data_IF_511221685738
#
_entry.id   IF_511221685738
#
_cell.length_a   1.000
_cell.length_b   1.000
_cell.length_c   1.000
_cell.angle_alpha   90.00
_cell.angle_beta   90.00
_cell.angle_gamma   90.00
#
_symmetry.space_group_name_H-M   'P 1'
#
loop_
_entity.id
_entity.type
_entity.pdbx_description
1 polymer ?
#
# COMPACT_ATOMS: atom_id res chain seq x y z
N UNK A 1 -7.58 -6.94 26.05
CA UNK A 1 -7.75 -6.21 25.06
C UNK A 1 -7.07 -6.43 23.87
N UNK A 2 -7.54 -7.45 23.03
CA UNK A 2 -6.50 -7.78 21.19
C UNK A 2 -6.73 -6.65 20.54
N UNK A 3 -5.31 -6.26 20.92
CA UNK A 3 -4.87 -5.08 19.88
C UNK A 3 -4.76 -5.73 18.66
N UNK A 4 -5.72 -5.67 17.62
CA UNK A 4 -5.44 -6.19 16.68
C UNK A 4 -4.35 -5.19 15.77
N UNK A 5 -3.31 -6.21 14.96
CA UNK A 5 -1.83 -5.30 14.60
C UNK A 5 -2.62 -4.58 13.17
N UNK A 6 -2.22 -3.38 12.92
CA UNK A 6 -2.81 -2.53 12.06
C UNK A 6 -2.41 -2.61 10.75
N UNK A 7 -2.84 -3.40 9.98
CA UNK A 7 -2.20 -3.66 8.66
C UNK A 7 -1.87 -2.51 7.84
N UNK A 8 -0.56 -2.51 7.77
CA UNK A 8 0.26 -1.26 7.13
C UNK A 8 1.06 -2.18 5.34
N UNK A 9 0.81 -3.29 5.10
CA UNK A 9 1.30 -3.88 3.87
C UNK A 9 0.24 -4.70 3.53
N UNK A 10 -0.03 -4.83 1.79
CA UNK A 10 -0.79 -5.94 1.24
C UNK A 10 -0.22 -5.71 -0.02
N UNK A 11 -0.74 -7.73 -0.29
CA UNK A 11 -0.47 -7.56 -1.89
C UNK A 11 -1.56 -8.12 -2.39
N UNK A 12 -1.16 -8.09 -3.94
CA UNK A 12 -2.78 -8.81 -4.39
C UNK A 12 -2.42 -8.88 -5.76
N UNK A 13 -2.88 -10.28 -6.57
CA UNK A 13 -2.24 -10.45 -8.11
C UNK A 13 -2.99 -9.52 -8.56
N UNK A 14 -2.67 -9.21 -9.81
CA UNK A 14 -3.21 -8.40 -10.81
C UNK A 14 -2.85 -8.80 -12.43
N UNK A 15 -3.68 -9.66 -12.75
CA UNK A 15 -3.08 -10.46 -14.01
C UNK A 15 -2.17 -11.66 -13.62
N UNK A 16 -1.22 -11.94 -14.26
CA UNK A 16 0.02 -12.81 -13.56
C UNK A 16 1.01 -12.55 -12.69
N UNK A 17 0.86 -11.08 -12.19
CA UNK A 17 1.91 -10.73 -12.07
C UNK A 17 1.10 -10.12 -10.02
N UNK A 18 2.06 -10.04 -9.22
CA UNK A 18 2.12 -9.87 -7.83
C UNK A 18 2.70 -8.64 -7.58
N UNK A 19 1.61 -7.83 -7.39
CA UNK A 19 1.97 -6.47 -6.52
C UNK A 19 1.36 -6.24 -5.48
N UNK A 20 2.15 -5.04 -4.69
CA UNK A 20 2.65 -4.77 -3.18
C UNK A 20 1.98 -3.29 -2.84
N UNK A 21 1.75 -3.31 -1.55
CA UNK A 21 1.47 -1.96 -0.98
C UNK A 21 2.50 -1.78 0.42
N UNK A 22 3.51 -0.95 0.93
CA UNK A 22 3.27 -0.62 1.98
C UNK A 22 3.26 0.60 2.75
N UNK A 23 2.55 1.29 4.00
CA UNK A 23 2.75 2.32 4.33
C UNK A 23 4.65 2.44 4.94
N UNK A 24 5.46 3.10 4.50
CA UNK A 24 6.26 3.50 4.95
C UNK A 24 5.82 5.29 6.06
N UNK A 25 5.66 4.43 7.36
CA UNK A 25 5.74 5.65 8.42
C UNK A 25 6.52 6.80 8.80
N UNK A 26 7.76 6.06 8.94
CA UNK A 26 8.86 7.28 8.82
C UNK A 26 9.15 7.89 7.54
N UNK A 27 8.72 7.73 6.31
CA UNK A 27 8.61 8.60 5.46
C UNK A 27 7.61 9.28 5.03
N UNK A 28 6.61 8.71 5.72
CA UNK A 28 4.95 9.18 5.36
C UNK A 28 4.30 8.71 3.82
N UNK A 29 5.05 7.79 3.62
CA UNK A 29 4.37 7.38 2.07
C UNK A 29 4.11 6.28 2.11
N UNK A 30 3.71 5.83 0.48
CA UNK A 30 2.99 5.16 0.23
C UNK A 30 4.05 4.21 -0.54
N UNK A 31 4.57 3.16 -0.75
CA UNK A 31 5.57 2.55 -1.57
C UNK A 31 5.15 1.39 -2.24
N UNK A 32 4.95 1.31 -3.58
CA UNK A 32 4.34 0.50 -4.19
C UNK A 32 5.54 -0.80 -5.04
N UNK A 33 4.92 -1.91 -5.28
CA UNK A 33 5.78 -2.74 -5.39
C UNK A 33 5.14 -3.33 -6.72
N UNK A 34 5.91 -3.62 -8.07
CA UNK A 34 5.57 -4.32 -8.74
C UNK A 34 6.43 -5.86 -9.07
N UNK A 35 5.86 -7.40 -9.24
CA UNK A 35 6.81 -8.12 -9.19
C UNK A 35 7.10 -8.68 -8.27
N UNK A 36 6.57 -8.84 -6.55
CA UNK A 36 7.06 -8.97 -5.04
C UNK A 36 7.60 -10.21 -4.67
N UNK A 37 7.08 -11.60 -6.41
CA UNK A 37 7.42 -12.96 -6.25
C UNK A 37 9.34 -12.86 -6.54
N UNK A 38 10.29 -12.00 -6.64
CA UNK A 38 11.28 -12.20 -6.76
C UNK A 38 12.14 -11.28 -6.64
N UNK A 39 12.08 -10.06 -6.47
CA UNK A 39 12.73 -8.95 -5.94
C UNK A 39 13.09 -8.35 -4.47
N UNK A 40 13.83 -8.55 -3.96
CA UNK A 40 14.20 -7.91 -2.52
C UNK A 40 14.42 -6.47 -2.92
N UNK A 41 13.61 -6.04 -4.13
CA UNK A 41 14.12 -4.71 -4.42
C UNK A 41 13.25 -3.19 -3.83
N UNK A 42 13.65 -2.59 -3.97
CA UNK A 42 13.24 -1.06 -3.98
C UNK A 42 11.77 -0.91 -4.34
N UNK A 43 10.88 0.17 -3.88
CA UNK A 43 9.70 0.29 -4.43
C UNK A 43 9.54 1.07 -5.56
N UNK A 44 8.71 0.16 -6.77
CA UNK A 44 8.88 0.64 -8.00
C UNK A 44 8.11 2.14 -8.11
N UNK A 45 7.12 2.40 -7.25
CA UNK A 45 6.84 4.10 -6.89
C UNK A 45 6.89 4.58 -5.68
N UNK A 46 7.12 5.59 -4.86
CA UNK A 46 6.28 6.02 -4.19
C UNK A 46 5.31 7.02 -4.07
N UNK A 47 4.49 7.66 -3.15
CA UNK A 47 3.65 8.47 -3.51
C UNK A 47 2.92 8.72 -2.22
N UNK A 48 2.73 10.20 -1.48
CA UNK A 48 2.59 10.41 -0.63
C UNK A 48 1.08 10.41 -0.51
N UNK A 49 0.57 9.75 0.49
CA UNK A 49 -0.97 10.12 1.39
C UNK A 49 -1.55 11.05 0.50
N UNK A 50 -1.42 12.46 0.75
CA UNK A 50 -2.09 13.38 0.14
C UNK A 50 -2.27 13.23 -1.68
N UNK A 51 -0.88 12.86 -2.56
CA UNK A 51 -1.60 12.56 -3.72
C UNK A 51 -2.02 11.22 -4.04
N UNK A 52 -1.92 9.95 -2.88
CA UNK A 52 -3.22 9.04 -2.90
C UNK A 52 -4.58 8.92 -3.14
N UNK A 53 -4.63 10.25 -1.66
CA UNK A 53 -6.18 10.58 -1.86
C UNK A 53 -6.49 11.36 -2.92
N UNK A 54 -5.43 12.29 -3.37
CA UNK A 54 -6.37 13.36 -4.80
C UNK A 54 -5.74 12.24 -6.02
N UNK A 55 -5.37 11.64 -6.57
CA UNK A 55 -5.86 10.77 -7.76
C UNK A 55 -5.68 9.40 -7.66
N UNK A 56 -5.54 9.09 -6.53
CA UNK A 56 -6.02 7.52 -6.39
C UNK A 56 -4.49 7.05 -6.46
N UNK A 57 -4.60 5.03 -6.42
CA UNK A 57 -3.45 4.49 -6.58
C UNK A 57 -2.38 5.10 -7.62
N UNK A 58 -1.18 4.75 -7.22
CA UNK A 58 -0.07 5.74 -8.07
C UNK A 58 0.51 4.44 -9.06
N UNK A 59 0.23 3.18 -8.49
CA UNK A 59 0.80 1.99 -9.05
C UNK A 59 -0.10 0.69 -9.38
N UNK A 60 -0.46 -0.15 -10.27
CA UNK A 60 -1.02 -1.51 -10.23
C UNK A 60 -2.16 -1.10 -9.95
N UNK A 61 -3.54 -2.08 -9.92
CA UNK A 61 -4.90 -1.82 -9.69
C UNK A 61 -5.28 -2.67 -8.71
N UNK A 62 -5.16 -2.03 -7.13
CA UNK A 62 -5.41 -2.22 -6.20
C UNK A 62 -6.82 -2.93 -5.80
N UNK A 63 -7.40 -4.24 -5.44
CA UNK A 63 -8.55 -4.29 -5.23
C UNK A 63 -9.33 -3.28 -4.37
N UNK A 64 -10.62 -3.24 -4.08
CA UNK A 64 -11.63 -2.12 -3.63
C UNK A 64 -11.60 -2.53 -2.26
N UNK A 65 -11.02 -4.15 -1.49
CA UNK A 65 -10.73 -4.47 0.12
C UNK A 65 -9.68 -3.62 0.13
N UNK A 66 -8.35 -3.68 -0.52
CA UNK A 66 -6.73 -3.43 -0.28
C UNK A 66 -7.04 -1.63 0.13
N UNK A 67 -7.94 -1.19 -0.68
CA UNK A 67 -8.40 0.26 -1.05
C UNK A 67 -9.21 0.75 0.65
N UNK A 68 -9.49 0.00 0.77
CA UNK A 68 -10.44 0.20 1.96
C UNK A 68 -9.64 0.18 3.45
N UNK A 69 -9.17 -0.90 3.47
CA UNK A 69 -8.15 -1.42 4.20
C UNK A 69 -7.34 -0.66 4.52
N UNK A 70 -6.84 0.29 3.56
CA UNK A 70 -5.57 0.94 3.52
C UNK A 70 -6.35 2.12 4.18
N UNK A 71 -7.11 2.59 3.81
CA UNK A 71 -7.73 4.03 3.99
C UNK A 71 -8.10 4.10 5.62
N UNK A 72 -8.50 2.93 5.90
CA UNK A 72 -8.83 2.40 7.38
C UNK A 72 -7.27 2.53 7.99
N UNK A 73 -6.07 1.98 7.62
CA UNK A 73 -4.91 2.04 8.31
C UNK A 73 -4.66 3.73 8.16
N UNK A 74 -4.62 4.34 7.09
CA UNK A 74 -3.91 5.79 7.32
C UNK A 74 -4.86 6.93 8.19
N UNK A 75 -5.87 6.67 8.45
CA UNK A 75 -6.94 6.96 9.88
C UNK A 75 -6.27 6.49 10.78
N UNK A 76 -6.26 5.27 11.18
CA UNK A 76 -5.58 4.88 12.49
C UNK A 76 -4.42 5.47 12.62
N UNK A 77 -3.21 5.46 11.50
CA UNK A 77 -2.12 6.24 11.58
C UNK A 77 -1.89 7.79 11.58
N UNK A 78 -3.28 8.67 11.58
CA UNK A 78 -3.48 10.10 11.08
C UNK A 78 -2.23 10.55 10.13
N UNK A 79 -2.55 9.65 9.17
CA UNK A 79 -1.47 10.51 8.00
C UNK A 79 -2.73 10.88 6.80
#
# INVERSE_FOLDING_TARGET
MTETPLTTSWLWKDGEELNGLKINQDKQKLEWFDGVGCACGDSTAEQTVAEFRQRGASFGNPPQDVLAELETALAALEL
#
